data_IF_363163566300
#
_entry.id   IF_363163566300
#
_cell.length_a   1.000
_cell.length_b   1.000
_cell.length_c   1.000
_cell.angle_alpha   90.00
_cell.angle_beta   90.00
_cell.angle_gamma   90.00
#
_symmetry.space_group_name_H-M   'P 1'
#
loop_
_entity.id
_entity.type
_entity.pdbx_description
1 polymer ?
#
# COMPACT_ATOMS: atom_id res chain seq x y z
N UNK A 1 1.92 24.42 -6.50
CA UNK A 1 3.09 23.29 -6.56
C UNK A 1 2.39 22.02 -7.29
N UNK A 2 3.27 21.97 -8.19
CA UNK A 2 2.85 20.71 -9.44
C UNK A 2 2.99 19.26 -8.39
N UNK A 3 2.07 18.76 -7.81
CA UNK A 3 2.27 17.42 -7.31
C UNK A 3 2.70 16.43 -8.98
N UNK A 4 3.85 15.96 -8.27
CA UNK A 4 4.04 14.63 -9.36
C UNK A 4 3.10 13.80 -9.27
N UNK A 5 2.59 13.06 -10.10
CA UNK A 5 1.48 11.90 -10.44
C UNK A 5 2.50 10.76 -10.55
N UNK A 6 2.80 9.89 -8.97
CA UNK A 6 3.24 8.74 -9.13
C UNK A 6 2.80 7.55 -9.38
N UNK A 7 3.06 6.76 -10.27
CA UNK A 7 2.61 5.85 -11.09
C UNK A 7 2.61 4.63 -9.92
N UNK A 8 2.14 4.08 -9.11
CA UNK A 8 2.13 2.96 -8.57
C UNK A 8 1.32 1.69 -9.34
N UNK A 9 2.71 0.98 -9.49
CA UNK A 9 2.36 -0.48 -10.50
C UNK A 9 2.59 -1.58 -9.52
N UNK A 10 1.03 -2.10 -9.30
CA UNK A 10 1.78 -3.00 -8.03
C UNK A 10 1.93 -4.45 -8.92
N UNK A 11 2.91 -4.96 -8.99
CA UNK A 11 3.24 -6.20 -9.86
C UNK A 11 3.09 -7.61 -8.82
N UNK A 12 2.22 -8.10 -8.19
CA UNK A 12 1.90 -9.14 -7.42
C UNK A 12 2.25 -10.37 -8.89
N UNK A 13 4.01 -10.24 -8.49
CA UNK A 13 4.42 -11.55 -9.06
C UNK A 13 4.04 -12.83 -8.65
N UNK A 14 3.25 -14.13 -8.67
CA UNK A 14 3.26 -15.10 -7.66
C UNK A 14 4.13 -16.21 -8.41
N UNK A 15 5.21 -16.38 -7.83
CA UNK A 15 6.12 -17.21 -8.22
C UNK A 15 5.96 -18.79 -7.93
N UNK A 16 5.45 -19.01 -8.68
CA UNK A 16 5.06 -20.78 -8.10
C UNK A 16 6.42 -21.69 -8.76
N UNK A 17 6.82 -22.01 -7.70
CA UNK A 17 8.36 -22.39 -7.30
C UNK A 17 7.34 -23.73 -7.64
N UNK A 18 7.85 -24.72 -8.51
CA UNK A 18 7.58 -25.81 -8.62
C UNK A 18 9.20 -26.50 -8.39
N UNK A 19 9.27 -27.67 -7.55
CA UNK A 19 10.19 -28.62 -7.16
C UNK A 19 10.00 -30.27 -7.82
N UNK A 20 10.24 -30.22 -8.70
CA UNK A 20 10.29 -31.99 -9.34
C UNK A 20 11.69 -32.07 -8.64
N UNK A 21 12.27 -32.99 -8.42
CA UNK A 21 13.23 -34.00 -7.58
C UNK A 21 12.54 -35.24 -8.98
N UNK A 22 13.74 -35.46 -9.47
CA UNK A 22 13.37 -36.62 -10.62
C UNK A 22 15.14 -37.01 -10.77
N UNK A 23 15.62 -38.16 -9.90
CA UNK A 23 16.57 -38.90 -10.75
C UNK A 23 16.78 -39.70 -12.16
N UNK A 24 17.35 -39.83 -12.67
CA UNK A 24 18.24 -40.73 -13.66
C UNK A 24 18.04 -41.18 -15.26
N UNK A 25 19.01 -40.97 -15.80
CA UNK A 25 20.13 -41.47 -17.08
C UNK A 25 19.79 -40.69 -18.08
N UNK A 26 21.29 -40.42 -18.85
CA UNK A 26 21.43 -40.28 -20.18
C UNK A 26 20.21 -40.66 -21.58
N UNK A 27 20.31 -39.77 -22.22
CA UNK A 27 20.47 -40.45 -23.74
C UNK A 27 20.52 -38.84 -24.48
N UNK A 28 21.40 -38.92 -25.63
CA UNK A 28 21.43 -38.01 -26.40
C UNK A 28 19.91 -37.44 -27.28
N UNK A 29 19.17 -36.18 -26.99
CA UNK A 29 18.31 -36.03 -28.36
C UNK A 29 18.85 -34.54 -28.23
N UNK A 30 19.30 -33.90 -29.52
CA UNK A 30 19.09 -32.19 -29.53
C UNK A 30 17.70 -31.94 -29.37
N UNK A 31 17.12 -31.57 -28.32
CA UNK A 31 15.90 -30.16 -28.21
C UNK A 31 16.58 -29.04 -28.47
N UNK A 32 15.82 -28.80 -29.83
CA UNK A 32 15.83 -27.35 -29.35
C UNK A 32 15.48 -26.50 -28.53
N UNK A 33 16.26 -25.82 -27.78
CA UNK A 33 15.86 -24.65 -26.93
C UNK A 33 14.59 -23.48 -27.42
N UNK A 34 13.25 -23.82 -28.01
CA UNK A 34 12.16 -23.17 -27.67
C UNK A 34 12.53 -22.40 -26.68
N UNK A 35 13.18 -21.27 -26.68
CA UNK A 35 12.92 -20.18 -25.77
C UNK A 35 11.52 -19.59 -25.07
N UNK A 36 11.48 -19.59 -24.31
CA UNK A 36 10.29 -19.21 -23.48
C UNK A 36 10.20 -17.71 -23.45
N UNK A 37 9.75 -17.12 -24.46
CA UNK A 37 10.02 -15.33 -24.50
C UNK A 37 8.88 -15.18 -23.20
N UNK A 38 9.57 -14.81 -22.47
CA UNK A 38 9.00 -14.47 -21.08
C UNK A 38 8.02 -13.19 -21.55
N UNK A 39 6.61 -13.35 -21.31
CA UNK A 39 5.41 -12.81 -21.74
C UNK A 39 5.86 -11.03 -20.87
N UNK A 40 6.11 -10.19 -21.66
CA UNK A 40 6.02 -8.70 -20.90
C UNK A 40 3.80 -8.19 -20.87
N UNK A 41 4.36 -7.49 -19.32
CA UNK A 41 2.94 -7.34 -19.50
C UNK A 41 3.04 -5.56 -19.91
N UNK A 42 2.47 -4.68 -20.23
CA UNK A 42 2.07 -3.44 -20.30
C UNK A 42 1.23 -2.41 -19.17
N UNK A 43 1.00 -1.33 -18.63
CA UNK A 43 -0.40 -0.61 -17.99
C UNK A 43 -0.48 0.30 -19.32
N UNK A 44 -2.01 0.22 -19.17
CA UNK A 44 -2.69 1.25 -19.98
C UNK A 44 -3.18 2.73 -19.20
N UNK A 45 -2.40 3.43 -20.08
CA UNK A 45 -2.22 4.59 -19.64
C UNK A 45 -3.86 5.74 -18.92
N UNK A 46 -4.76 4.79 -18.29
CA UNK A 46 -6.07 5.39 -18.18
C UNK A 46 -6.31 5.26 -16.36
N UNK A 47 -6.34 6.13 -16.17
CA UNK A 47 -6.88 6.16 -14.34
C UNK A 47 -8.26 5.36 -14.28
N UNK A 48 -8.33 4.64 -13.94
CA UNK A 48 -9.90 3.73 -14.02
C UNK A 48 -10.95 4.34 -12.46
N UNK A 49 -10.16 4.82 -11.22
CA UNK A 49 -10.45 5.11 -10.02
C UNK A 49 -9.77 6.75 -9.87
N UNK A 50 -10.06 7.38 -9.05
CA UNK A 50 -9.70 8.67 -8.08
C UNK A 50 -9.71 8.12 -6.92
N UNK A 51 -8.76 7.83 -6.16
CA UNK A 51 -8.80 7.36 -4.73
C UNK A 51 -7.88 8.93 -3.82
N UNK A 52 -8.50 8.92 -2.56
CA UNK A 52 -8.08 9.97 -1.58
C UNK A 52 -7.43 8.83 -0.44
N UNK A 53 -5.84 8.65 0.03
CA UNK A 53 -5.68 7.88 1.27
C UNK A 53 -5.80 9.06 2.32
N UNK A 54 -6.32 8.18 3.79
CA UNK A 54 -6.10 9.30 4.63
C UNK A 54 -6.01 8.06 6.01
N UNK A 55 -5.65 8.59 7.24
CA UNK A 55 -5.20 7.81 8.25
C UNK A 55 -7.33 7.67 8.96
N UNK A 56 -7.33 6.71 9.53
CA UNK A 56 -8.55 6.36 10.35
C UNK A 56 -8.38 6.68 11.20
N UNK A 57 -9.03 7.47 12.25
CA UNK A 57 -8.66 7.81 13.23
C UNK A 57 -10.03 7.14 14.54
N UNK A 58 -9.73 6.88 15.60
CA UNK A 58 -11.03 6.68 16.55
C UNK A 58 -11.77 7.54 17.03
N UNK A 59 -12.76 7.57 17.05
CA UNK A 59 -13.99 8.75 17.01
C UNK A 59 -13.96 9.39 18.17
N UNK A 60 -13.66 8.65 18.94
CA UNK A 60 -13.86 8.82 20.51
C UNK A 60 -12.24 9.84 21.07
N UNK A 61 -11.52 9.92 20.06
CA UNK A 61 -9.93 10.37 19.89
C UNK A 61 -10.04 11.89 19.32
N UNK A 62 -11.08 13.03 19.23
CA UNK A 62 -10.96 14.25 18.60
C UNK A 62 -9.82 14.85 18.37
N UNK A 63 -8.94 15.06 19.67
CA UNK A 63 -7.42 15.49 19.79
C UNK A 63 -6.18 15.04 18.97
N UNK A 64 -6.63 13.12 18.72
CA UNK A 64 -5.69 12.71 18.19
C UNK A 64 -5.87 13.28 16.46
N UNK A 65 -6.73 13.39 15.95
CA UNK A 65 -7.51 13.78 14.93
C UNK A 65 -6.95 15.34 14.14
N UNK A 66 -6.72 15.87 15.23
CA UNK A 66 -6.11 17.61 15.26
C UNK A 66 -4.64 17.17 15.16
N UNK A 67 -4.22 16.36 16.12
CA UNK A 67 -2.73 16.28 16.01
C UNK A 67 -2.67 15.65 14.44
N UNK A 68 -2.93 14.59 14.17
CA UNK A 68 -2.68 13.61 12.51
C UNK A 68 -3.09 14.65 11.84
N UNK A 69 -3.64 15.89 11.25
CA UNK A 69 -3.99 16.23 10.24
C UNK A 69 -2.48 17.49 10.25
N UNK A 70 -2.61 17.86 11.81
CA UNK A 70 -1.33 18.89 11.90
C UNK A 70 0.16 17.94 11.47
N UNK A 71 0.34 16.79 11.91
CA UNK A 71 1.02 16.12 11.04
C UNK A 71 1.59 15.71 9.43
N UNK A 72 0.00 15.48 9.41
CA UNK A 72 -0.38 15.43 7.50
C UNK A 72 0.30 17.08 6.69
N UNK A 73 -0.14 18.12 7.51
CA UNK A 73 0.31 18.84 6.60
C UNK A 73 1.54 19.47 6.92
N UNK A 74 2.50 19.12 7.81
CA UNK A 74 3.59 19.57 8.16
C UNK A 74 5.03 18.78 7.44
N UNK A 75 4.42 17.03 6.77
CA UNK A 75 5.58 16.35 6.30
C UNK A 75 5.00 16.49 4.68
N UNK A 76 3.74 16.85 4.69
CA UNK A 76 3.58 17.45 3.15
C UNK A 76 4.45 18.89 2.73
N UNK A 77 3.94 19.72 3.78
CA UNK A 77 4.81 21.31 3.76
C UNK A 77 6.73 21.34 3.99
N UNK A 78 7.36 20.82 4.34
CA UNK A 78 8.37 20.22 4.76
C UNK A 78 9.34 19.39 3.78
N UNK A 79 8.38 18.58 3.12
CA UNK A 79 9.02 17.46 1.84
C UNK A 79 9.21 16.16 2.50
N UNK A 80 8.89 15.75 3.66
CA UNK A 80 9.29 14.79 4.15
C UNK A 80 8.33 13.47 3.48
N UNK A 81 7.30 13.52 3.35
CA UNK A 81 6.43 12.95 2.64
C UNK A 81 6.84 12.49 1.01
N UNK A 82 7.36 13.61 0.29
CA UNK A 82 7.54 13.38 -0.88
C UNK A 82 9.16 12.63 -1.09
N UNK A 83 9.85 12.97 0.31
CA UNK A 83 11.03 11.98 0.53
C UNK A 83 10.91 10.50 0.61
N UNK A 84 10.04 10.18 1.41
CA UNK A 84 9.70 8.78 1.40
C UNK A 84 9.37 8.16 0.40
N UNK A 85 7.34 8.71 -0.58
CA UNK A 85 7.47 8.54 -1.36
C UNK A 85 8.34 8.02 -2.90
N UNK A 86 9.16 9.12 -2.84
CA UNK A 86 10.66 8.76 -4.08
C UNK A 86 11.61 7.80 -3.70
N UNK A 87 11.75 7.57 -1.95
CA UNK A 87 12.62 6.52 -1.81
C UNK A 87 11.68 5.02 -2.01
N UNK A 88 10.59 4.75 -2.13
CA UNK A 88 9.78 3.89 -2.40
C UNK A 88 9.62 3.63 -3.66
N UNK A 89 9.49 4.86 -4.57
CA UNK A 89 8.96 4.59 -5.89
C UNK A 89 9.96 4.64 -7.22
N UNK A 90 10.96 5.35 -6.41
CA UNK A 90 12.68 5.44 -6.91
C UNK A 90 13.40 4.21 -6.84
N UNK A 91 12.63 3.27 -5.78
CA UNK A 91 14.06 2.20 -5.87
C UNK A 91 15.66 2.68 -4.95
N UNK A 92 14.91 3.70 -4.03
CA UNK A 92 15.68 3.72 -2.70
C UNK A 92 15.57 2.37 -1.93
N UNK A 93 16.36 2.41 -0.78
CA UNK A 93 16.33 1.83 0.38
C UNK A 93 15.50 1.76 1.40
N UNK A 94 14.50 0.85 1.71
CA UNK A 94 13.29 0.89 2.28
C UNK A 94 13.76 1.12 4.03
N UNK A 95 12.98 1.81 4.73
CA UNK A 95 13.63 1.86 5.93
C UNK A 95 12.87 0.78 7.03
N UNK A 96 13.29 -0.04 7.83
CA UNK A 96 12.73 -1.09 8.79
C UNK A 96 11.78 -0.15 10.08
N UNK A 97 10.89 -0.66 9.99
CA UNK A 97 10.19 -0.28 10.88
C UNK A 97 9.67 -1.41 12.20
N UNK A 98 10.34 -0.88 13.39
CA UNK A 98 9.92 -1.80 15.16
C UNK A 98 8.44 -1.43 15.42
N UNK A 99 7.92 -2.58 15.37
CA UNK A 99 6.59 -2.33 16.48
C UNK A 99 6.89 -2.96 17.81
N UNK A 100 6.89 -1.95 18.94
CA UNK A 100 6.60 -2.64 20.64
C UNK A 100 5.41 -3.56 20.39
N UNK A 101 5.80 -4.33 21.88
CA UNK A 101 4.59 -5.04 22.31
C UNK A 101 3.33 -4.58 22.85
N UNK A 102 1.92 -4.60 22.21
CA UNK A 102 1.37 -3.74 23.13
C UNK A 102 1.31 -4.19 24.76
N UNK A 103 1.14 -3.10 25.38
CA UNK A 103 1.24 -2.58 27.06
C UNK A 103 0.37 -1.42 27.41
N UNK A 104 -0.68 -1.62 27.91
CA UNK A 104 -1.69 -0.59 28.72
C UNK A 104 -1.41 0.06 29.56
N UNK A 105 0.15 -0.11 30.13
CA UNK A 105 0.43 0.49 30.90
C UNK A 105 1.16 1.82 30.87
N UNK A 106 1.72 1.67 29.10
CA UNK A 106 2.71 2.61 28.65
C UNK A 106 1.89 3.36 27.41
N UNK A 107 2.65 4.95 27.65
CA UNK A 107 2.01 5.64 26.60
C UNK A 107 2.01 5.14 24.81
N UNK A 108 1.44 4.57 24.26
CA UNK A 108 1.81 3.91 23.26
C UNK A 108 0.84 4.08 21.76
N UNK A 109 1.21 4.40 20.39
CA UNK A 109 -0.08 5.00 19.93
C UNK A 109 -0.27 3.45 19.42
N UNK A 110 -1.46 2.67 19.46
CA UNK A 110 -1.47 1.70 18.69
C UNK A 110 -2.30 1.52 17.34
N UNK A 111 -1.51 0.97 16.36
CA UNK A 111 -2.01 1.34 14.82
C UNK A 111 -1.89 0.13 13.82
N UNK A 112 -3.43 0.17 13.66
CA UNK A 112 -4.27 -1.05 13.01
C UNK A 112 -3.27 -1.17 11.29
N UNK A 113 -2.67 -2.24 10.99
CA UNK A 113 -3.07 -2.23 9.28
C UNK A 113 -3.20 -3.48 9.19
N UNK A 114 -2.85 -4.00 7.20
CA UNK A 114 -2.73 -4.91 6.72
C UNK A 114 -1.35 -5.02 5.93
N UNK A 115 -0.50 -5.10 6.59
CA UNK A 115 0.89 -5.08 5.81
C UNK A 115 1.41 -6.39 4.67
N UNK A 116 0.35 -6.03 3.95
CA UNK A 116 0.78 -7.05 2.37
C UNK A 116 0.07 -6.46 1.25
N UNK A 117 0.58 -4.93 1.26
CA UNK A 117 0.11 -3.74 0.02
C UNK A 117 1.73 -3.26 -0.04
N UNK A 118 2.59 -3.56 -0.70
CA UNK A 118 3.55 -2.94 -1.01
C UNK A 118 3.07 -1.81 -2.44
N UNK A 119 3.57 -0.68 -2.47
CA UNK A 119 4.70 -0.29 -0.91
C UNK A 119 4.21 0.51 -0.02
N UNK A 120 3.10 0.71 0.12
CA UNK A 120 2.27 1.60 1.48
C UNK A 120 2.96 0.68 2.68
N UNK A 121 2.28 -0.48 3.00
CA UNK A 121 2.51 -1.59 4.18
C UNK A 121 2.95 -2.41 3.85
N UNK A 122 4.04 -3.38 4.11
CA UNK A 122 4.24 -4.85 4.05
C UNK A 122 5.26 -5.34 4.77
N UNK A 123 5.78 -6.49 4.87
CA UNK A 123 6.87 -6.81 6.00
C UNK A 123 8.18 -7.77 4.83
N UNK A 124 9.08 -7.45 5.70
CA UNK A 124 10.38 -7.86 5.10
C UNK A 124 11.21 -8.86 6.36
N UNK A 125 10.78 -9.71 6.01
CA UNK A 125 11.31 -10.76 7.43
C UNK A 125 10.25 -10.47 8.79
N UNK A 126 11.17 -10.14 9.62
CA UNK A 126 9.87 -9.32 10.73
C UNK A 126 9.83 -8.36 11.05
N UNK A 127 10.51 -7.74 10.34
CA UNK A 127 10.04 -5.71 10.04
C UNK A 127 9.07 -5.43 9.28
N UNK A 128 8.42 -4.11 9.58
CA UNK A 128 7.80 -3.53 8.94
C UNK A 128 8.17 -2.48 8.32
N UNK A 129 7.49 -2.10 6.79
CA UNK A 129 8.17 -1.60 5.78
C UNK A 129 7.19 -1.20 4.99
N UNK A 130 7.21 0.41 4.33
CA UNK A 130 6.03 1.14 3.60
C UNK A 130 6.30 2.35 3.90
N UNK A 131 5.66 3.05 2.91
CA UNK A 131 5.23 4.57 3.16
C UNK A 131 4.60 4.48 4.54
N UNK A 132 3.62 3.93 4.68
CA UNK A 132 2.53 4.14 5.63
C UNK A 132 3.42 3.55 6.98
N UNK A 133 4.06 2.83 7.24
CA UNK A 133 4.94 2.24 7.72
C UNK A 133 6.15 3.66 8.85
N UNK A 134 6.64 3.85 7.55
CA UNK A 134 7.53 5.12 8.01
C UNK A 134 6.82 6.36 8.81
N UNK A 135 5.59 6.94 8.05
CA UNK A 135 4.72 7.79 8.57
C UNK A 135 3.97 7.18 9.64
N UNK A 136 3.60 6.16 10.09
CA UNK A 136 3.33 5.47 11.61
C UNK A 136 4.07 6.29 12.76
N UNK A 137 5.89 5.57 11.86
CA UNK A 137 6.64 5.49 13.20
C UNK A 137 7.53 6.92 13.28
N UNK A 138 6.94 7.80 12.30
CA UNK A 138 7.01 9.18 12.27
C UNK A 138 6.22 10.11 13.66
N UNK A 139 4.68 9.83 13.19
CA UNK A 139 3.73 10.44 13.81
C UNK A 139 4.05 9.48 15.44
N UNK A 140 4.04 8.77 15.63
CA UNK A 140 4.10 7.98 17.01
C UNK A 140 5.52 8.66 17.67
N UNK A 141 6.58 9.35 17.06
CA UNK A 141 7.90 9.99 17.42
C UNK A 141 7.14 11.26 17.54
N UNK A 142 6.23 11.94 16.80
CA UNK A 142 5.71 13.29 17.53
C UNK A 142 5.08 13.68 18.35
N UNK A 143 4.39 12.59 18.28
CA UNK A 143 3.19 12.21 19.55
C UNK A 143 4.19 11.87 20.66
N UNK A 144 5.49 11.46 20.85
CA UNK A 144 6.20 11.22 21.96
C UNK A 144 5.40 9.55 22.67
N UNK A 145 4.60 8.77 21.68
CA UNK A 145 4.35 7.59 22.37
C UNK A 145 5.44 6.57 21.54
N UNK A 146 5.45 5.53 22.10
CA UNK A 146 5.90 4.06 21.53
C UNK A 146 5.20 3.80 20.41
N UNK A 147 5.30 3.03 19.38
CA UNK A 147 4.26 2.62 18.42
C UNK A 147 4.30 1.07 18.07
N UNK A 148 3.35 0.62 18.24
CA UNK A 148 2.86 -0.85 18.36
C UNK A 148 1.90 -0.74 17.15
N UNK A 149 1.92 -1.94 16.08
CA UNK A 149 1.98 -2.32 14.65
C UNK A 149 0.85 -3.56 15.12
N UNK A 150 -0.48 -3.32 15.55
CA UNK A 150 -0.95 -4.37 14.67
C UNK A 150 -1.55 -5.43 13.36
N UNK A 151 -0.67 -5.74 13.05
CA UNK A 151 -1.34 -6.24 11.46
C UNK A 151 -2.11 -7.47 11.55
N UNK A 152 -3.58 -7.35 10.47
CA UNK A 152 -4.59 -7.87 10.55
C UNK A 152 -5.15 -7.96 9.10
N UNK A 153 -6.30 -8.43 9.26
CA UNK A 153 -7.16 -8.29 7.63
C UNK A 153 -7.86 -7.15 7.51
N UNK A 154 -7.51 -6.75 6.18
CA UNK A 154 -7.88 -5.51 5.93
C UNK A 154 -8.93 -5.03 5.80
N UNK A 155 -10.59 -5.92 5.78
CA UNK A 155 -11.68 -5.99 6.44
C UNK A 155 -11.79 -5.49 8.21
N UNK A 156 -10.59 -5.97 8.79
CA UNK A 156 -10.93 -6.12 10.41
C UNK A 156 -10.28 -4.52 10.55
N UNK A 157 -9.63 -3.73 9.80
CA UNK A 157 -8.67 -2.64 10.24
C UNK A 157 -9.18 -1.42 10.71
N UNK A 158 -10.46 -0.73 10.10
CA UNK A 158 -11.36 0.09 10.37
C UNK A 158 -12.05 -0.62 11.97
N UNK A 159 -13.18 -1.72 11.43
CA UNK A 159 -13.35 -2.40 12.67
C UNK A 159 -12.50 -2.37 13.72
N UNK A 160 -11.66 -2.50 13.95
CA UNK A 160 -10.60 -2.87 15.14
C UNK A 160 -10.16 -1.24 16.12
N UNK A 161 -10.46 -0.34 15.43
CA UNK A 161 -10.44 1.20 15.71
C UNK A 161 -11.67 1.39 15.87
N UNK A 162 -12.88 1.01 15.80
CA UNK A 162 -14.16 1.56 15.72
C UNK A 162 -14.47 0.81 16.84
N UNK A 163 -13.93 -0.16 17.31
CA UNK A 163 -13.85 -1.00 18.58
C UNK A 163 -13.22 -0.58 19.43
N UNK A 164 -12.29 0.58 19.74
CA UNK A 164 -11.29 1.08 20.40
C UNK A 164 -10.35 0.07 21.07
N UNK A 165 -9.89 -0.79 19.91
CA UNK A 165 -8.87 -1.77 19.85
C UNK A 165 -7.53 -1.34 19.48
N UNK A 166 -7.19 -0.30 18.84
CA UNK A 166 -6.60 0.69 17.75
C UNK A 166 -6.80 1.80 18.10
N UNK A 167 -5.72 2.54 18.29
CA UNK A 167 -6.33 4.52 18.03
C UNK A 167 -6.80 4.44 16.66
N UNK A 168 -5.39 4.27 15.75
CA UNK A 168 -5.72 5.27 14.17
C UNK A 168 -5.10 3.45 13.51
N UNK A 169 -5.52 3.78 12.55
CA UNK A 169 -6.17 2.74 11.01
C UNK A 169 -4.90 3.44 9.76
N UNK A 170 -3.59 3.08 9.13
CA UNK A 170 -3.06 3.57 8.58
C UNK A 170 -2.66 1.99 7.58
N UNK A 171 -3.59 1.97 6.48
CA UNK A 171 -3.37 1.13 5.91
C UNK A 171 -4.11 1.20 4.10
N UNK A 172 -3.24 1.83 3.45
CA UNK A 172 -3.53 2.83 2.23
C UNK A 172 -5.25 2.93 1.97
N UNK A 173 -5.89 3.39 2.64
CA UNK A 173 -7.02 3.50 3.35
C UNK A 173 -7.79 4.68 2.18
N UNK A 174 -8.58 4.21 0.92
CA UNK A 174 -9.23 5.26 0.58
C UNK A 174 -10.43 5.49 1.33
N UNK A 175 -10.98 6.45 1.63
CA UNK A 175 -12.03 7.45 1.97
C UNK A 175 -13.23 7.07 1.30
N UNK A 176 -14.30 6.36 2.10
CA UNK A 176 -15.61 6.28 1.38
C UNK A 176 -16.53 6.07 2.68
N UNK A 177 -17.67 6.02 2.49
CA UNK A 177 -18.77 6.19 3.69
C UNK A 177 -18.88 4.56 4.22
N UNK A 178 -18.51 3.99 3.75
CA UNK A 178 -18.43 2.63 4.99
C UNK A 178 -17.72 2.22 5.92
N UNK A 179 -16.23 3.15 5.63
CA UNK A 179 -15.55 3.19 6.77
C UNK A 179 -15.57 4.25 7.61
N UNK A 180 -16.06 5.62 7.13
CA UNK A 180 -16.25 6.62 8.13
C UNK A 180 -17.55 6.12 9.44
N UNK A 181 -18.04 5.22 9.26
CA UNK A 181 -18.89 4.22 9.97
C UNK A 181 -18.13 3.61 11.17
N UNK A 182 -17.32 3.54 11.11
CA UNK A 182 -16.34 3.41 12.15
C UNK A 182 -14.73 3.75 12.29
N UNK A 183 -14.41 4.79 11.74
CA UNK A 183 -13.39 5.69 12.02
C UNK A 183 -13.47 7.18 11.35
N UNK A 184 -13.01 8.25 12.17
CA UNK A 184 -12.59 9.39 11.53
C UNK A 184 -11.58 9.81 10.78
N UNK A 185 -12.09 10.08 9.51
CA UNK A 185 -10.48 10.23 8.57
C UNK A 185 -9.83 11.38 8.92
N UNK A 186 -8.67 11.45 8.88
CA UNK A 186 -7.80 12.68 8.70
C UNK A 186 -7.87 13.11 7.60
N UNK A 187 -7.60 14.47 7.15
CA UNK A 187 -6.55 15.11 5.85
C UNK A 187 -5.75 13.94 5.13
N UNK A 188 -6.24 14.35 3.83
CA UNK A 188 -5.56 13.07 2.74
C UNK A 188 -4.23 12.98 2.79
N UNK A 189 -3.64 12.40 2.54
CA UNK A 189 -2.01 12.40 2.37
C UNK A 189 -1.63 11.82 0.95
N UNK A 190 -2.60 10.80 0.54
CA UNK A 190 -1.98 10.43 -0.97
C UNK A 190 -3.04 10.29 -2.08
N UNK A 191 -2.75 10.49 -3.37
CA UNK A 191 -3.86 10.17 -4.08
C UNK A 191 -3.24 9.23 -5.50
N UNK A 192 -4.24 7.97 -5.04
CA UNK A 192 -4.06 7.04 -5.79
C UNK A 192 -4.84 6.52 -7.29
N UNK A 193 -4.68 6.02 -8.39
CA UNK A 193 -5.53 5.83 -9.25
C UNK A 193 -5.36 3.90 -9.35
N UNK A 194 -6.22 3.20 -9.49
CA UNK A 194 -6.11 1.95 -10.46
C UNK A 194 -5.60 2.18 -11.67
N UNK A 195 -5.19 1.36 -12.61
CA UNK A 195 -4.45 0.86 -13.97
C UNK A 195 -4.93 -0.87 -14.07
N UNK A 196 -5.42 -0.65 -15.65
CA UNK A 196 -5.38 -1.75 -16.34
C UNK A 196 -4.17 -2.64 -16.97
N UNK A 197 -3.15 -3.68 -16.00
CA UNK A 197 -2.81 -4.32 -16.57
C UNK A 197 -2.97 -5.33 -17.48
N UNK A 198 -2.21 -5.24 -18.87
CA UNK A 198 -2.72 -6.10 -20.11
C UNK A 198 -1.22 -6.93 -20.77
N UNK A 199 -1.17 -8.12 -21.28
CA UNK A 199 -0.36 -8.49 -21.84
C UNK A 199 0.78 -7.30 -22.99
N UNK A 200 1.91 -7.55 -23.19
CA UNK A 200 2.50 -6.50 -24.07
C UNK A 200 2.39 -6.56 -25.61
N UNK A 201 1.53 -7.61 -25.98
CA UNK A 201 0.97 -7.71 -26.92
C UNK A 201 -0.48 -7.56 -27.66
N UNK A 202 -1.55 -7.47 -26.61
CA UNK A 202 -2.47 -7.02 -26.19
C UNK A 202 -2.74 -5.59 -26.93
N UNK A 203 -3.44 -4.89 -27.92
CA UNK A 203 -3.65 -3.93 -27.90
C UNK A 203 -5.14 -3.60 -28.15
N UNK A 204 -5.93 -4.33 -27.33
CA UNK A 204 -7.12 -4.17 -27.43
C UNK A 204 -7.67 -2.67 -26.80
N UNK A 205 -7.18 -2.40 -25.21
CA UNK A 205 -6.94 -0.90 -24.97
C UNK A 205 -6.16 0.67 -25.14
N UNK A 206 -5.25 -0.13 -25.77
CA UNK A 206 -4.37 0.95 -26.54
C UNK A 206 -4.59 2.48 -26.85
N UNK A 207 -6.11 2.47 -27.50
CA UNK A 207 -7.03 3.60 -28.17
C UNK A 207 -7.75 4.38 -27.14
N UNK A 208 -8.31 3.78 -26.27
CA UNK A 208 -9.01 3.92 -24.68
C UNK A 208 -8.49 4.88 -24.04
N UNK A 209 -9.50 6.23 -23.77
CA UNK A 209 -9.34 7.08 -23.15
C UNK A 209 -9.44 7.99 -21.89
N UNK A 210 -10.65 6.86 -21.25
CA UNK A 210 -11.39 7.05 -20.34
C UNK A 210 -11.41 5.89 -19.62
N UNK A 211 -12.09 5.78 -18.33
CA UNK A 211 -12.61 4.95 -17.90
C UNK A 211 -13.84 4.00 -17.84
N UNK A 212 -14.68 5.00 -18.40
CA UNK A 212 -15.65 4.14 -19.35
C UNK A 212 -15.82 3.17 -20.08
N UNK A 213 -14.94 4.11 -21.08
CA UNK A 213 -14.75 2.95 -22.33
C UNK A 213 -13.69 2.23 -22.17
N UNK A 214 -13.10 2.11 -21.04
CA UNK A 214 -11.31 0.72 -20.74
C UNK A 214 -13.51 -0.10 -19.64
N UNK A 215 -13.68 0.44 -19.12
CA UNK A 215 -15.26 -0.83 -18.67
C UNK A 215 -15.98 -1.26 -19.47
N UNK A 216 -16.55 -0.48 -20.21
CA UNK A 216 -17.35 -0.86 -21.30
C UNK A 216 -16.93 -1.86 -22.09
N UNK A 217 -15.36 -1.86 -22.48
CA UNK A 217 -14.63 -3.05 -23.13
C UNK A 217 -14.30 -4.21 -22.42
N UNK A 218 -14.29 -4.01 -21.00
CA UNK A 218 -14.13 -5.06 -20.08
C UNK A 218 -15.51 -5.93 -20.05
N UNK A 219 -16.19 -5.29 -20.41
CA UNK A 219 -18.01 -5.99 -20.56
C UNK A 219 -18.09 -6.64 -21.75
N UNK A 220 -17.89 -6.91 -22.53
CA UNK A 220 -17.92 -7.21 -23.71
C UNK A 220 -17.15 -8.77 -23.87
#
# INVERSE_FOLDING_TARGET
TKMKKFLVVVLSAALVAGLAAGCGSKEDGKEEDKGSSAKTAKVIDVDLTNEEYAFGIDKDQPELVEQVNAFIKEVKEDGTLDEICDKYFGGGEPAAVESAKLDESKDQLVVATNAAFEPFEYTKGDKYVGIDMELAALLAEKLGKELVIQNMDFDAVCLSVGQHKCDIAIAGLTVNDERKQYVTFSDTYYQASQRLIVPSDDDTFDDLKDADAVAAKLGE
#
